data_IF_759715275500
#
_entry.id   IF_759715275500
#
_cell.length_a   1.000
_cell.length_b   1.000
_cell.length_c   1.000
_cell.angle_alpha   90.00
_cell.angle_beta   90.00
_cell.angle_gamma   90.00
#
_symmetry.space_group_name_H-M   'P 1'
#
loop_
_entity.id
_entity.type
_entity.pdbx_description
1 polymer ?
#
# COMPACT_ATOMS: atom_id res chain seq x y z
N UNK A 1 -11.82 10.51 7.76
CA UNK A 1 -10.58 10.15 9.08
C UNK A 1 -9.59 10.79 9.23
N UNK A 2 -8.60 11.24 10.63
CA UNK A 2 -8.07 11.87 10.32
C UNK A 2 -6.44 10.97 10.54
N UNK A 3 -6.16 10.70 10.08
CA UNK A 3 -4.88 9.67 9.76
C UNK A 3 -3.82 10.41 11.22
N UNK A 4 -2.84 9.04 12.06
CA UNK A 4 -2.11 9.17 13.27
C UNK A 4 -1.08 8.35 12.94
N UNK A 5 -0.06 9.51 13.57
CA UNK A 5 1.35 8.56 13.57
C UNK A 5 1.76 7.68 14.36
N UNK A 6 0.81 6.87 15.11
CA UNK A 6 0.77 5.38 15.32
C UNK A 6 0.26 4.69 14.46
N UNK A 7 -0.33 4.96 13.75
CA UNK A 7 -1.18 4.28 12.32
C UNK A 7 0.02 4.35 11.38
N UNK A 8 0.40 5.28 10.85
CA UNK A 8 1.68 5.00 10.31
C UNK A 8 2.74 3.89 10.15
N UNK A 9 3.44 4.16 11.88
CA UNK A 9 4.10 2.69 12.38
C UNK A 9 3.37 1.81 12.37
N UNK A 10 2.29 1.06 11.94
CA UNK A 10 1.75 0.28 12.12
C UNK A 10 1.89 0.19 10.71
N UNK A 11 1.29 0.50 9.91
CA UNK A 11 1.00 1.07 8.51
C UNK A 11 2.69 0.59 7.80
N UNK A 12 3.73 1.01 8.09
CA UNK A 12 5.03 0.78 7.76
C UNK A 12 5.48 -0.66 8.25
N UNK A 13 5.06 -1.67 9.31
CA UNK A 13 5.24 -3.29 9.40
C UNK A 13 4.35 -3.88 8.91
N UNK A 14 3.25 -3.82 9.24
CA UNK A 14 1.92 -4.43 8.42
C UNK A 14 1.01 -3.84 7.59
N UNK A 15 1.30 -2.95 6.62
CA UNK A 15 0.01 -2.13 5.68
C UNK A 15 -1.33 -3.10 5.46
N UNK A 16 -1.65 -4.36 5.39
CA UNK A 16 -2.97 -5.14 5.31
C UNK A 16 -3.28 -5.17 6.61
N UNK A 17 -3.06 -4.86 7.60
CA UNK A 17 -3.40 -4.67 8.95
C UNK A 17 -4.40 -4.06 9.34
N UNK A 18 -4.13 -2.44 8.66
CA UNK A 18 -4.38 -1.04 9.14
C UNK A 18 -5.33 -0.42 7.30
N UNK A 19 -5.06 -1.52 6.15
CA UNK A 19 -5.98 -0.59 5.01
C UNK A 19 -5.88 -1.84 4.86
N UNK A 20 -7.42 -2.07 3.74
CA UNK A 20 -8.09 -3.23 3.28
C UNK A 20 -7.95 -3.31 1.85
N UNK A 21 -7.50 -2.12 1.18
CA UNK A 21 -6.98 -2.11 -0.29
C UNK A 21 -5.78 -1.33 -0.12
N UNK A 22 -4.96 -1.30 -1.26
CA UNK A 22 -3.76 -0.66 -1.76
C UNK A 22 -4.22 1.04 -1.92
N UNK A 23 -5.67 1.10 -2.56
CA UNK A 23 -6.26 1.98 -2.73
C UNK A 23 -6.65 2.95 -1.66
N UNK A 24 -7.03 2.34 -0.31
CA UNK A 24 -6.87 3.12 0.52
C UNK A 24 -6.17 3.87 1.31
N UNK A 25 -5.11 4.01 0.64
CA UNK A 25 -3.50 4.37 1.29
C UNK A 25 -3.51 5.72 0.19
N UNK A 26 -3.85 5.54 -1.10
CA UNK A 26 -4.21 6.94 -2.05
C UNK A 26 -4.83 7.90 -1.50
N UNK A 27 -6.18 7.28 -0.54
CA UNK A 27 -7.44 8.26 0.30
C UNK A 27 -6.81 8.81 1.38
N UNK A 28 -5.67 8.40 2.10
CA UNK A 28 -5.43 8.92 3.74
C UNK A 28 -4.83 10.22 3.43
N UNK A 29 -5.39 10.96 3.89
CA UNK A 29 -5.37 12.29 3.79
C UNK A 29 -4.61 13.26 5.49
N UNK A 30 -4.06 12.33 5.91
CA UNK A 30 -2.91 11.91 6.70
C UNK A 30 -1.54 11.76 6.79
N UNK A 31 -1.14 10.88 5.19
CA UNK A 31 0.09 10.70 4.86
C UNK A 31 0.36 11.69 3.51
N UNK A 32 2.11 12.21 3.65
CA UNK A 32 2.66 12.18 2.61
C UNK A 32 2.53 11.64 1.46
N UNK A 33 3.29 11.56 0.37
CA UNK A 33 2.98 11.22 -1.08
C UNK A 33 4.33 10.15 -0.59
N UNK A 34 5.46 10.75 -0.14
CA UNK A 34 6.41 9.97 0.67
C UNK A 34 6.02 8.41 1.42
N UNK A 35 5.20 9.24 2.12
CA UNK A 35 4.63 8.12 3.15
C UNK A 35 3.97 6.74 2.82
N UNK A 36 2.90 7.31 1.95
CA UNK A 36 2.29 6.46 0.76
C UNK A 36 2.55 5.52 0.09
N UNK A 37 4.05 6.05 -0.25
CA UNK A 37 4.69 5.30 -1.39
C UNK A 37 5.98 4.06 -0.08
N UNK A 38 6.25 4.31 0.72
CA UNK A 38 6.88 3.55 1.63
C UNK A 38 5.68 2.51 1.74
N UNK A 39 4.47 2.72 2.21
CA UNK A 39 3.80 2.25 2.99
C UNK A 39 3.59 0.68 1.82
N UNK A 40 3.38 1.12 0.19
CA UNK A 40 2.74 0.68 -0.86
C UNK A 40 3.93 -0.46 -1.36
N UNK A 41 5.17 0.40 -1.08
CA UNK A 41 6.16 -0.85 -1.29
C UNK A 41 6.68 -1.65 -0.30
N UNK A 42 6.51 -1.59 1.01
CA UNK A 42 6.35 -2.52 2.12
C UNK A 42 5.18 -3.37 1.84
N UNK A 43 4.42 -3.37 1.09
CA UNK A 43 3.06 -3.86 1.39
C UNK A 43 3.35 -4.78 -0.58
N UNK A 44 3.72 -4.01 -1.11
CA UNK A 44 4.43 -5.15 -2.47
C UNK A 44 5.53 -6.74 -1.83
N UNK A 45 6.31 -6.02 -1.04
CA UNK A 45 7.00 -6.83 -0.28
C UNK A 45 5.90 -8.00 0.46
N UNK A 46 5.24 -7.78 0.89
CA UNK A 46 4.40 -8.68 1.94
C UNK A 46 3.39 -9.63 0.74
N UNK A 47 3.10 -8.90 -0.34
CA UNK A 47 2.81 -9.75 -0.97
C UNK A 47 3.58 -10.88 -2.34
N UNK A 48 4.71 -10.34 -2.67
CA UNK A 48 6.05 -11.42 -2.93
C UNK A 48 6.63 -12.09 -2.21
N UNK A 49 5.97 -11.67 -1.25
CA UNK A 49 6.47 -13.29 -0.10
C UNK A 49 5.35 -14.23 0.03
N UNK A 50 3.86 -13.83 0.33
CA UNK A 50 3.07 -14.49 -0.10
C UNK A 50 3.02 -15.33 -2.05
N UNK A 51 3.16 -14.62 -2.08
CA UNK A 51 3.11 -15.22 -3.87
C UNK A 51 4.10 -16.04 -3.85
N UNK A 52 5.37 -16.12 -3.28
CA UNK A 52 6.54 -17.02 -3.51
C UNK A 52 5.49 -18.52 -2.21
N UNK A 53 5.35 -17.75 -1.27
CA UNK A 53 4.89 -19.15 -0.35
C UNK A 53 3.17 -19.84 -0.86
N UNK A 54 2.58 -19.10 -1.78
CA UNK A 54 1.64 -19.96 -2.55
C UNK A 54 1.54 -20.17 -3.87
N UNK A 55 2.41 -20.45 -4.05
CA UNK A 55 3.10 -21.28 -5.32
C UNK A 55 2.55 -22.83 -5.29
N UNK A 56 2.59 -23.11 -4.16
CA UNK A 56 2.68 -24.78 -3.57
C UNK A 56 0.89 -24.67 -3.42
N UNK A 57 -0.24 -24.46 -4.30
CA UNK A 57 -1.16 -25.33 -4.31
C UNK A 57 -2.30 -24.79 -3.84
N UNK A 58 -3.27 -23.76 -3.42
CA UNK A 58 -4.60 -23.46 -3.15
C UNK A 58 -5.23 -22.61 -3.94
N UNK A 59 -6.65 -22.77 -4.28
CA UNK A 59 -6.88 -21.51 -5.56
C UNK A 59 -7.87 -20.48 -4.39
N UNK A 60 -7.39 -19.53 -4.53
CA UNK A 60 -8.21 -18.23 -3.70
C UNK A 60 -9.40 -18.72 -3.38
N UNK A 61 -9.54 -18.25 -2.32
CA UNK A 61 -11.46 -18.81 -1.68
C UNK A 61 -12.11 -17.09 -1.69
N UNK A 62 -12.92 -16.57 -2.39
CA UNK A 62 -13.52 -15.65 -2.63
C UNK A 62 -13.03 -14.44 -2.38
N UNK A 63 -11.26 -13.63 -1.63
CA UNK A 63 -10.88 -12.60 -1.75
C UNK A 63 -9.64 -12.22 -2.93
N UNK A 64 -9.78 -11.39 -3.27
CA UNK A 64 -8.48 -10.89 -4.10
C UNK A 64 -6.96 -11.66 -3.70
N UNK A 65 -6.73 -12.18 -5.00
CA UNK A 65 -5.74 -13.30 -4.79
C UNK A 65 -4.26 -12.27 -4.31
N UNK A 66 -3.01 -12.40 -4.04
CA UNK A 66 -1.80 -11.59 -3.50
C UNK A 66 -1.50 -11.01 -4.61
N UNK A 67 -1.90 -11.84 -6.40
CA UNK A 67 -1.22 -11.23 -7.58
C UNK A 67 -2.42 -10.43 -8.03
N UNK A 68 -3.52 -10.28 -7.65
CA UNK A 68 -4.31 -9.20 -7.44
C UNK A 68 -4.02 -7.62 -6.60
N UNK A 69 -4.14 -8.23 -5.79
CA UNK A 69 -3.62 -6.76 -4.94
C UNK A 69 -2.22 -6.13 -5.37
N UNK A 70 -1.61 -7.21 -5.79
CA UNK A 70 0.07 -6.74 -6.32
C UNK A 70 0.09 -5.78 -7.44
N UNK A 71 -0.61 -6.28 -8.28
CA UNK A 71 -1.34 -5.44 -9.35
C UNK A 71 -2.27 -3.87 -8.76
N UNK A 72 -2.67 -4.05 -8.07
CA UNK A 72 -3.34 -2.55 -7.02
C UNK A 72 -2.46 -1.79 -6.87
N UNK A 73 -1.16 -2.70 -5.97
CA UNK A 73 0.16 -1.74 -5.12
C UNK A 73 0.58 -0.98 -6.44
N UNK A 74 1.45 -1.71 -7.46
CA UNK A 74 1.81 -0.87 -8.21
C UNK A 74 1.31 0.38 -8.90
N UNK A 75 -0.61 -0.19 -9.49
CA UNK A 75 -1.46 0.79 -10.05
C UNK A 75 -1.59 2.07 -9.34
N UNK A 76 -1.52 1.84 -7.73
CA UNK A 76 -1.39 3.29 -6.54
C UNK A 76 -0.27 3.93 -6.68
N UNK A 77 0.95 2.75 -6.51
CA UNK A 77 2.56 3.54 -6.69
C UNK A 77 2.97 4.22 -7.94
N UNK A 78 2.03 4.06 -9.15
CA UNK A 78 1.99 4.78 -10.52
C UNK A 78 0.85 5.85 -10.50
N UNK A 79 -0.04 6.11 -9.29
CA UNK A 79 -0.83 7.16 -9.12
C UNK A 79 -0.26 7.69 -8.47
N UNK A 80 0.97 7.81 -7.79
CA UNK A 80 1.38 8.62 -6.69
C UNK A 80 2.72 9.21 -7.61
N UNK A 81 3.25 8.60 -8.24
CA UNK A 81 4.26 9.11 -9.07
C UNK A 81 3.78 10.12 -10.29
N UNK A 82 2.20 9.70 -10.72
CA UNK A 82 1.58 10.82 -11.75
C UNK A 82 1.07 12.10 -10.79
N UNK A 83 0.93 11.93 -9.46
CA UNK A 83 0.02 12.87 -8.95
C UNK A 83 1.19 14.04 -8.22
N UNK A 84 0.17 15.25 -8.00
CA UNK A 84 1.61 16.39 -8.17
C UNK A 84 2.50 16.05 -7.48
N UNK A 85 3.74 16.68 -7.25
CA UNK A 85 5.20 17.02 -6.56
C UNK A 85 4.85 17.32 -5.91
N UNK A 86 5.62 16.91 -4.98
CA UNK A 86 5.55 17.52 -3.33
C UNK A 86 5.75 19.12 -3.78
N UNK A 87 4.47 19.71 -3.16
CA UNK A 87 4.78 21.36 -3.21
C UNK A 87 6.15 21.98 -2.31
N UNK A 88 6.50 22.54 -3.37
CA UNK A 88 7.22 23.91 -2.93
C UNK A 88 6.54 24.55 -1.74
N UNK A 89 6.84 24.12 0.08
CA UNK A 89 6.49 25.23 0.79
C UNK A 89 7.77 26.08 0.66
N UNK A 90 7.63 27.35 0.80
CA UNK A 90 8.91 28.70 0.55
C UNK A 90 9.38 28.81 1.97
N UNK A 91 10.39 28.65 2.16
CA UNK A 91 11.15 29.57 3.03
C UNK A 91 11.88 30.73 3.10
#
# INVERSE_FOLDING_TARGET
MTFAATDLDKAMLDPASVFRAPEDVLGASGLSPEEKKSILVRWEADLEALLRATEEGMPPSENRSPAELLRAVHEAVRSLERGPGSHRCCR
#
